data_IF_575623412892
#
_entry.id   IF_575623412892
#
_cell.length_a   1.000
_cell.length_b   1.000
_cell.length_c   1.000
_cell.angle_alpha   90.00
_cell.angle_beta   90.00
_cell.angle_gamma   90.00
#
_symmetry.space_group_name_H-M   'P 1'
#
loop_
_entity.id
_entity.type
_entity.pdbx_description
1 polymer ?
#
# COMPACT_ATOMS: atom_id res chain seq x y z
N UNK A 1 17.30 0.61 1.40
CA UNK A 1 16.83 1.54 1.22
C UNK A 1 15.23 1.61 1.34
N UNK A 2 14.89 2.60 2.06
CA UNK A 2 13.47 2.49 2.31
C UNK A 2 12.74 2.85 1.24
N UNK A 3 11.75 2.04 1.04
CA UNK A 3 10.30 2.58 0.05
C UNK A 3 9.22 2.58 0.52
N UNK A 4 8.46 3.86 0.02
CA UNK A 4 6.96 4.20 0.57
C UNK A 4 6.33 3.32 0.25
N UNK A 5 5.30 2.49 0.87
CA UNK A 5 4.53 1.73 0.09
C UNK A 5 3.52 2.09 -0.71
N UNK A 6 3.07 3.62 -1.24
CA UNK A 6 2.25 4.47 -1.88
C UNK A 6 3.43 4.80 -2.81
N UNK A 7 2.68 4.86 -4.34
CA UNK A 7 3.11 5.24 -5.31
C UNK A 7 2.46 5.37 -6.39
N UNK A 8 3.14 6.26 -7.40
CA UNK A 8 2.39 6.18 -9.04
C UNK A 8 3.88 5.67 -10.02
N UNK A 9 3.52 5.39 -10.91
CA UNK A 9 4.41 4.81 -12.07
C UNK A 9 3.52 5.16 -13.40
N UNK A 10 3.58 4.97 -14.44
CA UNK A 10 3.66 5.10 -15.54
C UNK A 10 4.82 4.88 -16.80
N UNK A 11 4.16 4.54 -18.11
CA UNK A 11 5.11 4.42 -19.43
C UNK A 11 3.87 3.69 -20.19
N UNK A 12 4.09 4.62 -21.37
CA UNK A 12 4.02 5.45 -22.92
C UNK A 12 5.03 4.27 -23.57
N UNK A 13 4.34 3.55 -24.71
CA UNK A 13 5.25 2.83 -24.82
C UNK A 13 4.72 2.72 -26.80
N UNK A 14 5.63 3.32 -27.63
CA UNK A 14 4.91 3.37 -29.24
C UNK A 14 5.60 2.32 -29.64
N UNK A 15 4.66 1.13 -30.60
CA UNK A 15 5.52 0.01 -31.30
C UNK A 15 4.67 0.16 -32.65
N UNK A 16 5.09 -0.45 -33.49
CA UNK A 16 5.19 -0.94 -34.99
C UNK A 16 3.24 -1.58 -34.63
N UNK A 17 2.17 -1.03 -35.45
CA UNK A 17 0.98 -1.68 -35.27
C UNK A 17 -0.26 -0.89 -33.82
N UNK A 18 0.56 -0.78 -32.84
CA UNK A 18 -0.24 -0.15 -31.27
C UNK A 18 0.51 0.61 -30.46
N UNK A 19 -0.24 1.30 -29.65
CA UNK A 19 0.76 1.90 -28.58
C UNK A 19 0.28 1.50 -26.79
N UNK A 20 0.70 1.60 -26.35
CA UNK A 20 0.75 0.93 -24.70
C UNK A 20 0.71 1.69 -24.01
N UNK A 21 -0.19 2.46 -23.00
CA UNK A 21 -0.03 2.77 -21.61
C UNK A 21 -0.15 2.37 -20.66
N UNK A 22 0.50 2.30 -19.43
CA UNK A 22 0.47 1.22 -18.36
C UNK A 22 0.68 2.42 -17.06
N UNK A 23 -0.48 2.35 -16.04
CA UNK A 23 -0.38 3.16 -15.36
C UNK A 23 -0.15 2.35 -14.26
N UNK A 24 0.55 2.05 -12.87
CA UNK A 24 0.41 1.52 -11.55
C UNK A 24 0.30 2.39 -10.55
N UNK A 25 -0.26 2.00 -9.72
CA UNK A 25 -0.70 2.33 -8.39
C UNK A 25 -0.73 1.43 -7.44
N UNK A 26 -0.22 2.49 -5.93
CA UNK A 26 -0.13 1.39 -4.59
C UNK A 26 -0.74 2.07 -3.58
N UNK A 27 -1.38 1.65 -2.62
CA UNK A 27 -1.65 1.84 -1.39
C UNK A 27 -0.84 0.50 -0.35
N UNK A 28 -0.96 1.12 0.75
CA UNK A 28 -0.60 0.32 1.87
C UNK A 28 -1.77 -0.89 2.39
N UNK A 29 -1.02 -1.60 2.07
CA UNK A 29 -2.17 -3.21 2.29
C UNK A 29 -1.64 -4.76 3.10
N UNK A 30 -1.59 -5.35 3.94
CA UNK A 30 -1.30 -6.25 4.60
C UNK A 30 -0.93 -7.35 3.48
N UNK A 31 -1.66 -7.48 2.61
CA UNK A 31 -1.07 -8.93 1.71
C UNK A 31 -0.99 -8.27 0.47
N UNK A 32 -0.58 -8.82 -0.33
CA UNK A 32 -0.07 -8.44 -2.05
C UNK A 32 -1.77 -8.73 -2.89
N UNK A 33 -2.55 -7.63 -3.17
CA UNK A 33 -3.66 -7.34 -3.68
C UNK A 33 -3.43 -6.76 -5.22
N UNK A 34 -3.48 -7.23 -6.44
CA UNK A 34 -3.50 -7.00 -7.21
C UNK A 34 -5.19 -6.63 -8.15
N UNK A 35 -5.43 -5.52 -8.55
CA UNK A 35 -6.41 -4.51 -9.46
C UNK A 35 -5.95 -5.04 -11.05
N UNK A 36 -6.77 -5.44 -11.82
CA UNK A 36 -6.47 -5.79 -13.17
C UNK A 36 -7.76 -4.44 -13.91
N UNK A 37 -7.19 -3.70 -14.86
CA UNK A 37 -8.05 -2.86 -15.72
C UNK A 37 -7.12 -3.14 -17.05
N UNK A 38 -7.44 -4.34 -17.69
CA UNK A 38 -6.83 -4.51 -19.15
C UNK A 38 -8.23 -4.94 -19.90
N UNK A 39 -7.87 -4.65 -21.07
CA UNK A 39 -8.85 -4.34 -22.54
C UNK A 39 -9.21 -5.91 -22.41
N UNK A 40 -10.41 -6.32 -23.20
CA UNK A 40 -10.47 -7.57 -23.34
C UNK A 40 -9.75 -8.37 -23.72
N UNK A 41 -9.23 -8.12 -24.95
CA UNK A 41 -8.27 -8.42 -26.10
C UNK A 41 -7.09 -9.14 -25.44
N UNK A 42 -6.87 -8.55 -24.47
CA UNK A 42 -5.28 -9.35 -23.80
C UNK A 42 -5.83 -9.65 -22.24
N UNK A 43 -7.06 -9.75 -22.16
CA UNK A 43 -7.04 -10.32 -20.53
C UNK A 43 -6.55 -11.74 -19.84
N UNK A 44 -6.45 -12.54 -21.00
CA UNK A 44 -6.34 -14.15 -20.85
C UNK A 44 -4.69 -14.00 -20.67
N UNK A 45 -3.57 -12.46 -20.73
CA UNK A 45 -2.19 -12.31 -20.30
C UNK A 45 -2.42 -12.24 -18.74
N UNK A 46 -3.39 -11.96 -17.99
CA UNK A 46 -3.36 -11.86 -16.68
C UNK A 46 -2.41 -12.41 -15.46
N UNK A 47 -2.88 -13.65 -15.81
CA UNK A 47 -1.66 -14.55 -15.08
C UNK A 47 0.02 -14.52 -15.26
N UNK A 48 0.08 -14.02 -16.61
CA UNK A 48 1.52 -13.64 -16.87
C UNK A 48 1.95 -12.85 -16.39
N UNK A 49 1.00 -11.57 -16.47
CA UNK A 49 1.74 -10.73 -16.42
C UNK A 49 1.53 -10.21 -14.84
N UNK A 50 0.90 -10.84 -14.28
CA UNK A 50 0.66 -11.10 -12.70
C UNK A 50 2.59 -11.50 -11.80
N UNK A 51 3.02 -12.62 -12.70
CA UNK A 51 4.22 -13.06 -12.35
C UNK A 51 5.59 -12.12 -12.68
N UNK A 52 5.27 -10.77 -14.03
CA UNK A 52 6.09 -9.96 -13.56
C UNK A 52 5.98 -8.89 -12.74
N UNK A 53 4.31 -8.47 -12.15
CA UNK A 53 4.39 -7.57 -11.05
C UNK A 53 5.16 -8.03 -9.40
N UNK A 54 4.37 -9.46 -9.41
CA UNK A 54 5.64 -9.67 -8.49
C UNK A 54 6.54 -10.19 -8.12
N UNK A 55 7.57 -10.17 -9.40
CA UNK A 55 9.23 -9.48 -9.30
C UNK A 55 9.59 -8.16 -8.10
N UNK A 56 8.75 -7.17 -8.81
CA UNK A 56 8.74 -5.77 -8.11
C UNK A 56 7.88 -5.55 -6.78
N UNK A 57 6.64 -6.18 -6.57
CA UNK A 57 5.59 -6.19 -5.40
C UNK A 57 5.72 -7.17 -4.34
N UNK A 58 6.06 -7.37 -3.02
CA UNK A 58 5.87 -8.33 -2.20
C UNK A 58 4.37 -8.16 -1.44
N UNK A 59 4.05 -6.66 -1.27
CA UNK A 59 2.69 -6.85 -0.40
C UNK A 59 2.20 -5.63 -0.83
N UNK A 60 1.13 -4.97 -0.21
CA UNK A 60 0.13 -3.83 -1.20
C UNK A 60 -0.41 -4.46 -1.82
N UNK A 61 -1.72 -3.25 -1.79
CA UNK A 61 -2.56 -3.02 -3.24
C UNK A 61 -2.13 -2.43 -3.71
N UNK A 62 -2.20 -3.16 -5.26
CA UNK A 62 -1.29 -2.94 -6.48
C UNK A 62 -2.87 -2.37 -7.56
N UNK A 63 -3.16 -1.22 -8.01
CA UNK A 63 -4.27 -0.78 -9.23
C UNK A 63 -3.09 -0.67 -10.50
N UNK A 64 -3.60 -1.73 -11.38
CA UNK A 64 -2.51 -1.63 -12.48
C UNK A 64 -3.61 -1.72 -13.84
N UNK A 65 -3.60 -0.80 -14.65
CA UNK A 65 -4.39 -0.27 -15.73
C UNK A 65 -3.71 -0.68 -17.06
N UNK A 66 -3.95 -0.88 -18.43
CA UNK A 66 -3.83 -1.16 -19.64
C UNK A 66 -4.68 -0.22 -20.64
N UNK A 67 -4.29 0.85 -21.45
CA UNK A 67 -4.93 1.33 -22.15
C UNK A 67 -3.61 1.15 -23.44
N UNK A 68 -5.00 0.40 -24.52
CA UNK A 68 -3.89 -0.17 -25.73
C UNK A 68 -4.86 0.38 -27.21
N UNK A 69 -4.03 0.81 -27.80
CA UNK A 69 -4.31 1.67 -28.98
C UNK A 69 -3.91 0.78 -30.22
N UNK A 70 -4.75 0.48 -30.89
CA UNK A 70 -3.90 -0.06 -32.26
C UNK A 70 -3.96 1.07 -33.27
N UNK A 71 -3.02 1.31 -34.44
CA UNK A 71 -2.50 2.21 -34.91
C UNK A 71 -2.89 1.03 -36.57
N UNK A 72 -3.29 1.97 -37.70
CA UNK A 72 -3.47 1.58 -39.04
C UNK A 72 -4.26 0.33 -39.02
N UNK A 73 -5.59 -0.24 -38.76
CA UNK A 73 -6.22 -1.15 -38.95
C UNK A 73 -5.67 -2.20 -38.32
N UNK A 74 -4.35 -2.35 -37.43
CA UNK A 74 -3.99 -3.90 -37.12
C UNK A 74 -4.32 -4.51 -35.70
N UNK A 75 -5.35 -4.27 -35.34
CA UNK A 75 -6.01 -4.59 -33.88
C UNK A 75 -6.84 -6.01 -34.31
N UNK A 76 -7.04 -6.40 -33.19
CA UNK A 76 -7.79 -7.93 -33.98
C UNK A 76 -9.12 -7.38 -34.08
N UNK A 77 -9.91 -7.94 -35.30
CA UNK A 77 -10.55 -7.36 -35.96
C UNK A 77 -11.86 -8.50 -35.09
N UNK A 78 -13.00 -7.54 -34.63
CA UNK A 78 -13.81 -8.53 -33.95
C UNK A 78 -14.71 -10.07 -34.67
N UNK A 79 -14.76 -10.97 -34.25
CA UNK A 79 -14.96 -12.21 -34.66
C UNK A 79 -16.98 -12.21 -34.60
N UNK A 80 -17.38 -12.35 -35.83
CA UNK A 80 -18.51 -12.60 -35.48
C UNK A 80 -19.18 -14.27 -35.26
N UNK A 81 -19.72 -14.44 -34.01
CA UNK A 81 -19.94 -15.49 -33.61
C UNK A 81 -21.16 -16.28 -34.75
N UNK A 82 -20.68 -17.43 -36.18
CA UNK A 82 -21.98 -17.19 -36.92
C UNK A 82 -22.78 -18.65 -36.18
N UNK A 83 -21.62 -19.74 -35.46
CA UNK A 83 -22.47 -20.60 -34.76
C UNK A 83 -23.71 -20.43 -33.67
N UNK A 84 -23.30 -19.22 -32.65
CA UNK A 84 -24.13 -18.83 -31.70
C UNK A 84 -25.42 -18.48 -32.20
N UNK A 85 -25.06 -17.58 -33.79
CA UNK A 85 -26.14 -16.47 -34.44
C UNK A 85 -26.92 -17.84 -34.64
N UNK A 86 -26.54 -18.79 -35.55
CA UNK A 86 -27.57 -20.06 -36.43
C UNK A 86 -28.24 -20.91 -34.83
N UNK A 87 -27.78 -20.65 -34.01
CA UNK A 87 -28.33 -21.59 -32.70
C UNK A 87 -29.61 -20.62 -32.22
N UNK A 88 -28.84 -19.42 -32.40
CA UNK A 88 -30.83 -18.27 -31.72
C UNK A 88 -31.38 -18.28 -33.09
N UNK A 89 -31.07 -18.41 -34.17
CA UNK A 89 -32.53 -17.96 -34.87
C UNK A 89 -32.97 -19.34 -35.57
N UNK A 90 -32.23 -20.35 -35.08
CA UNK A 90 -33.07 -21.92 -34.88
C UNK A 90 -34.37 -21.76 -33.99
N UNK A 91 -33.76 -21.61 -32.76
CA UNK A 91 -34.53 -21.23 -31.75
C UNK A 91 -35.06 -20.13 -31.94
N UNK A 92 -35.50 -19.01 -32.75
CA UNK A 92 -36.68 -18.25 -32.80
C UNK A 92 -37.59 -18.61 -34.27
N UNK A 93 -36.92 -19.33 -34.99
CA UNK A 93 -37.63 -20.28 -36.27
C UNK A 93 -38.66 -21.44 -35.30
N UNK A 94 -38.33 -22.05 -34.65
CA UNK A 94 -38.89 -22.83 -33.62
C UNK A 94 -40.21 -22.37 -32.93
N UNK A 95 -39.95 -20.99 -32.38
CA UNK A 95 -40.66 -20.59 -31.51
C UNK A 95 -42.20 -19.92 -32.07
N UNK A 96 -41.50 -19.41 -33.51
CA UNK A 96 -42.52 -19.31 -34.44
C UNK A 96 -43.29 -20.08 -34.96
N UNK A 97 -43.27 -21.46 -34.93
CA UNK A 97 -43.90 -22.32 -35.76
C UNK A 97 -44.73 -22.57 -34.64
N UNK A 98 -43.90 -23.01 -33.95
CA UNK A 98 -45.00 -23.15 -32.33
C UNK A 98 -46.65 -22.50 -32.58
N UNK A 99 -46.07 -21.06 -32.92
CA UNK A 99 -47.34 -20.16 -32.55
C UNK A 99 -47.81 -19.48 -34.02
N UNK A 100 -47.22 -20.58 -34.84
CA UNK A 100 -48.10 -20.53 -36.17
C UNK A 100 -48.10 -19.12 -37.01
N UNK A 101 -46.67 -18.37 -36.59
CA UNK A 101 -46.32 -16.96 -37.03
C UNK A 101 -45.11 -17.32 -38.09
N UNK A 102 -44.87 -16.81 -39.67
CA UNK A 102 -43.44 -16.52 -40.08
C UNK A 102 -42.73 -16.21 -39.94
N UNK A 103 -41.91 -16.79 -39.62
CA UNK A 103 -40.42 -15.66 -39.05
C UNK A 103 -38.92 -15.59 -40.25
N UNK A 104 -39.12 -14.51 -40.26
CA UNK A 104 -37.82 -13.91 -41.10
C UNK A 104 -37.25 -13.46 -40.45
N UNK A 105 -35.56 -13.76 -40.80
CA UNK A 105 -34.30 -13.38 -40.01
C UNK A 105 -34.20 -11.89 -40.36
N UNK A 106 -33.70 -10.97 -39.32
CA UNK A 106 -33.21 -9.60 -39.30
C UNK A 106 -31.66 -10.10 -39.05
N UNK A 107 -30.93 -10.05 -40.19
CA UNK A 107 -29.66 -9.56 -39.60
C UNK A 107 -28.72 -8.53 -38.86
N UNK A 108 -29.47 -7.41 -39.59
CA UNK A 108 -29.04 -6.57 -38.75
C UNK A 108 -29.29 -6.09 -37.32
N UNK A 109 -30.35 -6.97 -37.28
CA UNK A 109 -30.42 -6.83 -35.60
C UNK A 109 -29.36 -7.82 -34.61
N UNK A 110 -29.13 -9.19 -35.69
CA UNK A 110 -28.02 -9.65 -35.05
C UNK A 110 -26.46 -9.44 -34.89
N UNK A 111 -26.33 -8.42 -35.99
CA UNK A 111 -25.28 -7.52 -36.22
C UNK A 111 -25.09 -6.60 -35.03
N UNK A 112 -25.82 -6.23 -34.77
CA UNK A 112 -26.02 -5.20 -33.23
C UNK A 112 -25.86 -5.70 -31.67
N UNK A 113 -25.81 -7.18 -32.17
CA UNK A 113 -26.11 -8.16 -30.57
C UNK A 113 -24.41 -7.78 -29.87
N UNK A 114 -23.96 -7.08 -29.00
CA UNK A 114 -23.02 -7.32 -28.75
C UNK A 114 -22.47 -9.15 -28.14
N UNK A 115 -23.42 -9.46 -27.68
CA UNK A 115 -23.14 -11.31 -27.36
C UNK A 115 -22.63 -11.64 -28.81
N UNK A 116 -22.88 -11.37 -29.88
CA UNK A 116 -22.15 -12.09 -31.42
C UNK A 116 -21.01 -11.90 -32.03
N UNK A 117 -20.37 -10.72 -31.08
CA UNK A 117 -18.91 -10.40 -31.55
C UNK A 117 -18.18 -10.88 -29.99
N UNK A 118 -16.85 -11.76 -30.48
CA UNK A 118 -16.11 -12.27 -29.72
C UNK A 118 -14.96 -11.26 -30.18
N UNK A 119 -13.79 -11.45 -29.14
CA UNK A 119 -12.85 -11.25 -29.49
C UNK A 119 -11.82 -12.37 -30.14
N UNK A 120 -11.29 -11.76 -31.13
CA UNK A 120 -10.56 -12.84 -32.00
C UNK A 120 -10.02 -13.95 -30.78
N UNK A 121 -10.94 -14.46 -29.96
CA UNK A 121 -10.24 -15.13 -29.06
C UNK A 121 -9.29 -16.45 -29.65
N UNK A 122 -7.67 -16.18 -29.39
CA UNK A 122 -7.24 -17.31 -29.29
C UNK A 122 -5.85 -16.50 -29.49
N UNK A 123 -4.73 -17.00 -28.42
CA UNK A 123 -3.38 -16.62 -28.55
C UNK A 123 -3.26 -15.19 -28.85
N UNK A 124 -2.84 -14.57 -28.03
CA UNK A 124 -2.58 -13.30 -27.73
C UNK A 124 -1.02 -13.49 -28.44
N UNK A 125 -0.96 -12.57 -29.71
CA UNK A 125 0.73 -13.02 -30.30
C UNK A 125 1.78 -12.69 -29.28
N UNK A 126 2.74 -13.92 -29.16
CA UNK A 126 4.14 -13.61 -28.49
C UNK A 126 4.75 -12.04 -28.80
N UNK A 127 4.64 -11.67 -29.96
CA UNK A 127 5.35 -10.54 -30.09
C UNK A 127 4.83 -9.12 -29.14
N UNK A 128 3.16 -9.26 -29.31
CA UNK A 128 2.26 -8.54 -28.55
C UNK A 128 3.07 -8.81 -26.71
N UNK A 129 2.56 -9.55 -26.60
CA UNK A 129 3.09 -10.09 -25.57
C UNK A 129 4.05 -9.97 -24.35
N UNK A 130 5.46 -10.10 -25.58
CA UNK A 130 6.46 -10.07 -24.99
C UNK A 130 6.23 -8.27 -24.80
N UNK A 131 6.28 -7.64 -25.72
CA UNK A 131 5.97 -5.72 -25.49
C UNK A 131 5.41 -5.48 -24.47
N UNK A 132 4.09 -6.19 -23.72
CA UNK A 132 3.19 -5.85 -22.92
C UNK A 132 3.63 -6.10 -21.96
N UNK A 133 4.52 -6.77 -21.71
CA UNK A 133 5.44 -7.52 -20.50
C UNK A 133 6.80 -6.71 -20.31
N UNK A 134 7.22 -5.87 -21.46
CA UNK A 134 8.41 -4.85 -21.22
C UNK A 134 7.81 -3.88 -20.67
N UNK A 135 6.72 -3.25 -21.62
CA UNK A 135 5.97 -1.81 -20.69
C UNK A 135 5.53 -2.18 -19.46
N UNK A 136 5.02 -3.37 -19.24
CA UNK A 136 4.65 -3.23 -18.10
C UNK A 136 5.92 -3.17 -16.90
N UNK A 137 6.73 -3.50 -17.23
CA UNK A 137 8.13 -3.53 -16.03
C UNK A 137 8.70 -2.45 -16.17
N UNK A 138 8.43 -1.62 -17.43
CA UNK A 138 9.13 -0.39 -17.07
C UNK A 138 7.87 0.80 -16.48
N UNK A 139 7.05 0.66 -16.33
CA UNK A 139 6.23 1.09 -15.47
C UNK A 139 6.18 0.53 -14.32
N UNK A 140 6.57 -0.19 -14.18
CA UNK A 140 6.79 -1.07 -12.66
C UNK A 140 7.99 -0.02 -11.82
N UNK A 141 8.97 0.09 -12.60
CA UNK A 141 10.41 0.72 -12.36
C UNK A 141 9.98 2.20 -12.27
N UNK A 142 9.58 2.95 -12.85
CA UNK A 142 8.96 4.28 -12.42
C UNK A 142 8.29 4.24 -10.99
N UNK A 143 7.02 3.33 -10.81
CA UNK A 143 6.98 3.22 -9.53
C UNK A 143 7.38 2.83 -8.67
N UNK A 144 8.86 1.98 -9.04
CA UNK A 144 9.64 1.83 -7.94
C UNK A 144 10.26 3.10 -7.58
N UNK A 145 10.68 3.74 -8.94
CA UNK A 145 11.37 5.01 -8.42
C UNK A 145 10.60 6.12 -7.80
N UNK A 146 9.52 6.38 -8.19
CA UNK A 146 9.01 6.75 -7.33
C UNK A 146 8.15 6.83 -5.68
N UNK A 147 8.40 5.67 -5.58
CA UNK A 147 8.72 4.76 -4.10
C UNK A 147 9.58 4.91 -3.17
N UNK A 148 10.59 5.09 -3.72
CA UNK A 148 11.90 5.38 -3.43
C UNK A 148 12.67 6.53 -3.12
N UNK A 149 11.75 7.30 -3.61
CA UNK A 149 11.87 9.02 -3.51
C UNK A 149 11.40 9.43 -2.44
N UNK A 150 10.12 8.92 -2.61
CA UNK A 150 9.04 8.90 -1.13
C UNK A 150 10.12 8.51 0.24
N UNK A 151 10.10 6.98 -0.03
CA UNK A 151 10.66 6.45 0.74
C UNK A 151 11.97 7.19 1.69
N UNK A 152 13.11 8.18 0.60
CA UNK A 152 14.29 8.61 1.27
C UNK A 152 13.82 10.27 1.67
N UNK A 153 12.64 10.72 1.36
CA UNK A 153 12.52 12.46 1.96
C UNK A 153 11.68 11.91 3.08
N UNK A 154 10.61 10.67 3.75
CA UNK A 154 10.14 9.89 4.62
C UNK A 154 11.51 9.70 5.78
N UNK A 155 12.54 9.33 4.75
CA UNK A 155 13.80 8.73 6.07
C UNK A 155 14.00 9.71 6.29
N UNK A 156 14.52 11.06 6.21
CA UNK A 156 15.35 11.85 6.35
C UNK A 156 14.43 12.89 7.18
N UNK A 157 12.81 12.55 7.10
CA UNK A 157 12.06 13.31 8.22
C UNK A 157 12.12 12.65 9.63
N UNK A 158 12.01 11.40 9.06
CA UNK A 158 12.25 10.36 10.68
C UNK A 158 13.57 10.81 11.27
N UNK A 159 14.50 10.69 11.06
CA UNK A 159 15.77 10.79 11.78
C UNK A 159 16.07 12.28 12.24
N UNK A 160 15.58 13.37 11.48
CA UNK A 160 15.31 14.64 12.32
C UNK A 160 14.68 15.05 13.00
N UNK A 161 13.46 13.97 13.46
CA UNK A 161 12.53 13.90 14.39
C UNK A 161 13.26 13.10 15.50
N UNK A 162 13.82 11.70 15.91
CA UNK A 162 14.62 11.05 16.35
C UNK A 162 15.37 12.01 17.13
N UNK A 163 16.63 12.66 16.20
CA UNK A 163 17.69 13.11 16.79
C UNK A 163 17.01 14.30 17.98
N UNK A 164 15.77 15.19 17.41
CA UNK A 164 15.42 15.79 18.42
C UNK A 164 14.88 15.29 19.62
N UNK A 165 14.15 13.98 19.48
CA UNK A 165 13.55 13.06 20.65
C UNK A 165 14.71 13.04 21.67
N UNK A 166 15.90 12.58 20.86
CA UNK A 166 17.08 12.40 21.63
C UNK A 166 17.80 13.54 22.37
N UNK A 167 18.18 14.70 22.08
CA UNK A 167 18.53 15.87 22.47
C UNK A 167 17.14 16.30 23.98
N UNK A 168 15.98 15.91 23.30
CA UNK A 168 14.73 16.07 24.26
C UNK A 168 14.90 15.04 25.65
N UNK A 169 15.40 14.01 24.87
CA UNK A 169 15.41 12.84 26.04
C UNK A 169 16.73 13.25 27.29
N UNK A 170 17.88 13.88 26.52
CA UNK A 170 19.02 14.42 27.03
C UNK A 170 18.79 15.47 27.90
N UNK A 171 17.97 16.39 27.70
CA UNK A 171 17.75 17.83 28.50
C UNK A 171 16.77 17.19 30.12
N UNK A 172 16.12 16.26 30.05
CA UNK A 172 15.15 15.38 30.86
C UNK A 172 15.83 14.40 31.85
N UNK A 173 16.73 13.95 30.94
CA UNK A 173 17.91 12.99 32.30
C UNK A 173 19.17 14.07 32.83
N UNK A 174 19.45 15.14 32.66
CA UNK A 174 20.00 16.13 32.98
C UNK A 174 19.21 17.08 34.24
N UNK A 175 18.36 17.35 33.60
CA UNK A 175 16.97 18.14 34.90
C UNK A 175 16.19 17.19 36.10
N UNK A 176 16.01 15.62 35.81
CA UNK A 176 15.01 14.40 36.55
C UNK A 176 15.86 14.68 38.09
N UNK A 177 17.48 14.31 38.44
CA UNK A 177 17.67 15.05 39.17
C UNK A 177 17.34 15.66 40.76
N UNK A 178 17.85 17.02 39.69
CA UNK A 178 17.25 18.35 40.18
C UNK A 178 16.22 18.43 40.77
N UNK A 179 14.57 18.02 39.84
CA UNK A 179 13.31 18.04 40.33
C UNK A 179 13.18 16.55 41.81
N UNK A 180 13.67 15.81 41.28
CA UNK A 180 13.90 14.94 42.65
C UNK A 180 14.06 15.56 43.69
N UNK A 181 15.69 15.84 43.95
CA UNK A 181 15.64 16.64 45.05
C UNK A 181 14.95 17.94 45.44
N UNK A 182 14.51 18.93 44.58
CA UNK A 182 13.62 20.05 44.98
C UNK A 182 12.41 19.60 45.52
N UNK A 183 11.79 18.23 45.43
CA UNK A 183 10.34 17.67 45.84
C UNK A 183 10.53 17.14 46.68
N UNK A 184 12.27 16.14 46.91
CA UNK A 184 11.88 15.79 48.31
C UNK A 184 11.95 16.99 49.09
N UNK A 185 12.67 18.13 49.17
CA UNK A 185 13.34 19.33 50.23
C UNK A 185 11.91 19.93 50.39
N UNK A 186 11.01 19.93 48.96
CA UNK A 186 9.74 20.47 49.49
C UNK A 186 8.48 19.20 50.50
N UNK A 187 8.93 18.63 50.21
CA UNK A 187 8.00 17.50 51.00
C UNK A 187 8.69 17.75 51.91
N UNK A 188 10.09 17.40 52.45
CA UNK A 188 10.34 17.83 54.15
C UNK A 188 10.02 18.84 54.89
N UNK A 189 9.92 19.75 54.36
CA UNK A 189 9.67 21.03 54.44
C UNK A 189 7.78 20.67 55.15
N UNK A 190 7.38 20.27 54.22
CA UNK A 190 5.71 19.91 54.68
C UNK A 190 5.80 19.50 55.76
N UNK A 191 6.35 18.35 56.00
CA UNK A 191 6.36 17.27 56.77
C UNK A 191 6.47 18.23 57.94
N UNK A 192 7.95 18.73 58.30
CA UNK A 192 8.40 19.18 59.50
C UNK A 192 6.88 20.33 59.82
N UNK A 193 6.42 20.91 59.09
CA UNK A 193 5.58 21.96 59.30
C UNK A 193 4.04 21.18 60.17
N UNK A 194 3.71 20.01 59.30
CA UNK A 194 2.80 19.13 59.58
C UNK A 194 3.16 18.32 60.93
N UNK A 195 4.34 18.26 61.57
CA UNK A 195 4.76 17.19 62.37
C UNK A 195 4.52 18.42 63.61
N UNK A 196 4.97 19.53 63.27
CA UNK A 196 4.76 20.91 64.47
C UNK A 196 3.48 21.05 64.77
N UNK A 197 2.52 21.09 63.54
CA UNK A 197 1.20 21.34 64.00
C UNK A 197 0.36 20.33 64.68
N UNK A 198 0.58 18.76 64.63
CA UNK A 198 -0.31 18.11 64.95
C UNK A 198 0.36 17.13 65.93
N UNK A 199 0.46 17.01 67.70
CA UNK A 199 0.23 16.06 68.16
C UNK A 199 0.50 14.31 67.87
N UNK A 200 1.14 14.07 67.12
CA UNK A 200 0.52 12.33 67.04
C UNK A 200 0.74 11.79 65.98
N UNK A 201 1.06 12.11 65.21
CA UNK A 201 1.45 11.71 63.55
C UNK A 201 2.69 10.58 63.42
N UNK A 202 2.29 9.66 62.73
CA UNK A 202 3.37 8.62 62.45
C UNK A 202 4.44 8.87 61.55
N UNK A 203 5.41 9.05 62.49
CA UNK A 203 6.80 9.46 61.35
C UNK A 203 7.26 8.31 60.34
N UNK A 204 7.05 6.75 60.93
CA UNK A 204 6.76 5.96 59.85
C UNK A 204 6.10 5.51 58.64
N UNK A 205 4.90 5.92 59.01
CA UNK A 205 3.82 5.99 57.58
C UNK A 205 4.29 7.33 56.89
N UNK A 206 4.97 8.48 57.63
CA UNK A 206 4.87 9.77 56.66
C UNK A 206 6.23 9.23 55.63
N UNK A 207 7.18 8.60 56.37
CA UNK A 207 8.42 7.69 55.79
C UNK A 207 8.23 7.27 54.35
N UNK A 208 7.32 7.01 54.68
CA UNK A 208 7.00 5.84 53.28
C UNK A 208 6.28 6.30 52.21
N UNK A 209 5.51 7.26 52.17
CA UNK A 209 4.71 7.96 51.60
C UNK A 209 5.78 9.02 50.62
N UNK A 210 6.94 9.37 51.23
CA UNK A 210 7.63 10.12 50.66
C UNK A 210 8.58 9.45 50.03
N UNK A 211 9.29 8.09 50.36
CA UNK A 211 9.69 6.84 49.65
C UNK A 211 9.06 6.44 48.52
N UNK A 212 7.69 6.70 48.58
CA UNK A 212 6.78 5.96 47.39
C UNK A 212 6.94 7.15 46.65
N UNK A 213 6.76 8.21 46.95
CA UNK A 213 6.50 9.63 46.05
C UNK A 213 8.34 9.81 45.29
N UNK A 214 9.20 9.91 45.95
CA UNK A 214 10.26 9.32 45.24
C UNK A 214 10.60 8.57 44.13
N UNK A 215 10.24 7.48 44.57
CA UNK A 215 10.17 6.03 43.16
C UNK A 215 8.86 6.83 42.17
N UNK A 216 8.20 7.23 42.26
CA UNK A 216 7.46 7.86 41.35
C UNK A 216 7.99 8.91 40.51
N UNK A 217 8.83 9.63 41.18
CA UNK A 217 9.48 11.15 40.42
C UNK A 217 10.85 10.21 39.80
N UNK A 218 11.19 9.13 39.89
CA UNK A 218 12.10 8.32 39.25
C UNK A 218 12.06 7.84 37.66
N UNK A 219 12.04 8.89 36.61
CA UNK A 219 12.13 8.48 35.56
C UNK A 219 13.10 8.04 34.75
N UNK A 220 14.29 7.04 35.79
CA UNK A 220 15.62 6.64 34.77
C UNK A 220 15.25 5.44 34.29
N UNK A 221 14.34 4.53 34.46
CA UNK A 221 14.14 3.50 33.29
C UNK A 221 12.91 3.68 32.33
N UNK A 222 12.15 5.14 32.39
CA UNK A 222 11.52 5.29 31.45
C UNK A 222 12.61 5.83 30.30
N UNK A 223 13.46 6.78 30.59
CA UNK A 223 14.29 7.25 30.01
C UNK A 223 15.51 5.76 29.25
N UNK A 224 15.57 4.86 30.19
CA UNK A 224 16.34 4.39 29.56
C UNK A 224 15.70 3.55 28.34
N UNK A 225 14.56 2.87 28.64
CA UNK A 225 13.75 2.41 27.49
C UNK A 225 13.52 3.24 26.53
N UNK A 226 13.32 4.31 26.67
CA UNK A 226 13.13 5.26 25.72
C UNK A 226 14.58 5.60 24.59
N UNK A 227 15.69 5.61 25.62
CA UNK A 227 16.76 5.45 24.35
C UNK A 227 16.80 4.09 23.63
N UNK A 228 16.82 2.89 24.28
CA UNK A 228 16.94 1.59 23.60
C UNK A 228 15.63 1.87 22.56
N UNK A 229 14.83 2.49 22.79
CA UNK A 229 13.87 2.47 21.26
C UNK A 229 13.94 3.63 20.40
N UNK A 230 14.94 4.29 20.93
CA UNK A 230 15.19 5.54 19.62
C UNK A 230 16.32 4.79 18.78
N UNK A 231 17.36 4.60 19.39
CA UNK A 231 18.11 3.38 19.14
C UNK A 231 17.90 2.15 18.28
N UNK A 232 16.98 1.57 18.47
CA UNK A 232 16.19 0.62 17.49
C UNK A 232 15.64 1.16 16.32
N UNK A 233 15.05 2.60 16.13
CA UNK A 233 14.28 3.15 15.33
C UNK A 233 15.46 3.68 14.43
N UNK A 234 16.51 4.09 14.76
CA UNK A 234 17.56 4.05 13.83
C UNK A 234 18.28 3.02 12.98
N UNK A 235 18.49 1.76 13.82
CA UNK A 235 18.82 0.28 12.64
C UNK A 235 17.48 0.45 12.35
N UNK A 236 16.13 0.40 12.46
CA UNK A 236 15.09 0.15 11.30
C UNK A 236 15.47 1.07 10.05
N UNK A 237 15.31 2.25 10.33
CA UNK A 237 15.45 3.14 8.99
C UNK A 237 17.22 2.68 8.57
N UNK A 238 18.10 2.56 9.26
CA UNK A 238 19.20 2.01 8.24
C UNK A 238 19.02 0.54 7.32
N UNK A 239 18.84 0.06 8.14
CA UNK A 239 18.21 -1.36 7.21
C UNK A 239 17.47 -1.46 6.30
N UNK A 240 17.03 -0.66 5.88
CA UNK A 240 16.23 -0.14 4.46
C UNK A 240 15.16 -1.49 4.01
N UNK A 241 14.90 -2.35 4.28
CA UNK A 241 14.23 -3.38 3.67
C UNK A 241 13.04 -3.81 4.76
N UNK A 242 11.79 -4.10 4.37
CA UNK A 242 10.54 -3.83 4.72
C UNK A 242 10.62 -3.34 6.13
N UNK A 243 11.09 -2.19 6.81
CA UNK A 243 10.81 -1.12 7.81
C UNK A 243 9.54 -0.84 7.90
N UNK A 244 8.21 -0.44 7.21
CA UNK A 244 7.12 -0.40 7.09
C UNK A 244 6.34 -1.16 7.72
N UNK A 245 6.68 -2.66 7.85
CA UNK A 245 6.05 -3.70 9.07
C UNK A 245 6.27 -3.63 10.21
N UNK A 246 7.67 -3.17 10.28
CA UNK A 246 8.13 -3.19 11.82
C UNK A 246 8.04 -1.39 12.71
N UNK A 247 7.86 -0.79 11.48
CA UNK A 247 7.39 1.01 11.79
C UNK A 247 6.04 1.12 12.03
N UNK A 248 4.92 0.34 11.64
CA UNK A 248 3.27 0.01 12.05
C UNK A 248 3.41 -0.34 13.58
N UNK A 249 4.32 -1.00 14.02
CA UNK A 249 4.11 -1.66 15.39
C UNK A 249 4.91 -0.77 16.88
#
# INVERSE_FOLDING_TARGET
MLRSMTGFGRCLVESEGFTQQWEVKSVNSRHLDLKWRLPMSVRSLEPRLEKVVRRFASRGRVDISLTLQYTGGTGPAPRFDAMQADAMLDSLKELAARRGETFTPDYNALLALPALWGDAGDEVDEGLTLALEEGLSLALEDWNDARAAEGRALARDMHSRILRMEEWTGLIAERAPEIKEERAAVMRERLNEALEAVNGLDENRFLQEITILADRLDVTEELTRLHTHLARLHELLDAGKDAGRRLDF
#
